data_IF_395464293442
#
_entry.id   IF_395464293442
#
_cell.length_a   1.000
_cell.length_b   1.000
_cell.length_c   1.000
_cell.angle_alpha   90.00
_cell.angle_beta   90.00
_cell.angle_gamma   90.00
#
_symmetry.space_group_name_H-M   'P 1'
#
loop_
_entity.id
_entity.type
_entity.pdbx_description
1 polymer ?
#
# COMPACT_ATOMS: atom_id res chain seq x y z
N UNK A 1 -6.68 22.36 2.13
CA UNK A 1 -7.54 21.97 1.38
C UNK A 1 -7.89 20.19 1.81
N UNK A 2 -8.86 19.91 2.43
CA UNK A 2 -9.32 18.53 2.47
C UNK A 2 -9.73 17.53 1.48
N UNK A 3 -8.97 16.77 0.59
CA UNK A 3 -9.04 16.19 -0.61
C UNK A 3 -9.66 14.77 -0.20
N UNK A 4 -9.95 14.24 0.74
CA UNK A 4 -10.29 12.96 1.10
C UNK A 4 -11.16 13.33 2.25
N UNK A 5 -11.68 14.29 2.37
CA UNK A 5 -12.77 14.49 3.40
C UNK A 5 -14.33 13.76 2.76
N UNK A 6 -14.50 12.96 4.41
CA UNK A 6 -16.04 12.06 4.17
C UNK A 6 -15.72 10.98 3.20
N UNK A 7 -14.29 10.38 2.97
CA UNK A 7 -14.02 9.22 2.37
C UNK A 7 -13.52 8.21 3.42
N UNK A 8 -13.46 6.98 3.65
CA UNK A 8 -12.90 6.34 4.20
C UNK A 8 -12.18 5.75 3.40
N UNK A 9 -11.01 5.43 4.15
CA UNK A 9 -9.73 4.76 3.52
C UNK A 9 -9.38 2.86 4.18
N UNK A 10 -9.22 2.13 3.42
CA UNK A 10 -9.11 1.12 4.34
C UNK A 10 -7.66 0.60 4.20
N UNK A 11 -6.49 0.70 5.16
CA UNK A 11 -5.11 0.94 4.53
C UNK A 11 -4.74 -0.53 5.51
N UNK A 12 -3.71 -1.57 4.88
CA UNK A 12 -3.34 -2.55 5.04
C UNK A 12 -1.77 -2.38 5.54
N UNK A 13 -1.15 -3.23 6.87
CA UNK A 13 0.09 -3.04 6.81
C UNK A 13 0.72 -1.47 7.39
N UNK A 14 -0.40 -1.06 8.26
CA UNK A 14 0.07 0.58 8.43
C UNK A 14 -0.04 0.78 10.25
N UNK A 15 0.97 0.30 10.76
CA UNK A 15 1.05 0.06 11.65
C UNK A 15 2.62 0.90 11.89
N UNK A 16 3.37 0.90 10.63
CA UNK A 16 4.64 1.29 10.37
C UNK A 16 5.14 1.68 9.27
N UNK A 17 6.32 2.48 9.00
CA UNK A 17 6.60 2.83 8.08
C UNK A 17 5.73 3.65 6.36
N UNK A 18 5.47 3.69 5.43
CA UNK A 18 5.06 4.06 4.23
C UNK A 18 3.37 3.74 4.52
N UNK A 19 2.82 2.69 5.18
CA UNK A 19 1.51 2.05 5.37
C UNK A 19 0.87 3.53 6.66
N UNK A 20 2.09 3.77 7.96
CA UNK A 20 1.47 4.57 8.55
C UNK A 20 1.52 6.15 8.64
N UNK A 21 2.32 6.46 7.71
CA UNK A 21 2.60 7.61 6.90
C UNK A 21 1.40 8.30 6.03
N UNK A 22 0.84 7.00 5.06
CA UNK A 22 -0.08 7.25 4.18
C UNK A 22 -1.50 7.30 4.96
N UNK A 23 -1.64 6.71 6.32
CA UNK A 23 -2.58 6.67 7.23
C UNK A 23 -2.68 8.59 8.04
N UNK A 24 -2.37 8.39 8.40
CA UNK A 24 -1.61 10.24 8.57
C UNK A 24 -1.63 11.01 7.86
N UNK A 25 -1.40 10.81 6.44
CA UNK A 25 -1.56 11.77 5.42
C UNK A 25 -2.95 11.87 5.38
N UNK A 26 -3.58 10.87 4.95
CA UNK A 26 -5.17 10.55 4.70
C UNK A 26 -6.28 11.16 5.58
N UNK A 27 -5.70 11.19 7.12
CA UNK A 27 -6.38 12.01 7.99
C UNK A 27 -6.55 13.34 8.08
N UNK A 28 -5.22 13.92 7.61
CA UNK A 28 -4.87 15.38 7.60
C UNK A 28 -5.52 15.85 6.42
N UNK A 29 -5.80 15.14 5.44
CA UNK A 29 -6.85 15.02 4.27
C UNK A 29 -8.01 15.02 4.40
N UNK A 30 -8.55 14.54 5.85
CA UNK A 30 -10.27 14.78 6.18
C UNK A 30 -10.82 13.31 6.02
N UNK A 31 -10.09 12.48 5.10
CA UNK A 31 -10.45 10.77 5.25
C UNK A 31 -10.39 10.40 6.99
N UNK A 32 -11.34 8.97 6.63
CA UNK A 32 -11.58 8.63 8.03
C UNK A 32 -10.53 7.20 7.73
N UNK A 33 -10.16 6.36 8.92
CA UNK A 33 -8.92 5.53 8.70
C UNK A 33 -9.53 4.15 9.74
N UNK A 34 -9.40 3.04 8.53
CA UNK A 34 -9.24 1.72 8.62
C UNK A 34 -8.15 1.14 8.70
N UNK A 35 -7.34 0.95 9.44
CA UNK A 35 -6.56 0.31 9.07
C UNK A 35 -5.84 -1.07 10.02
N UNK A 36 -4.86 -1.76 9.43
CA UNK A 36 -4.82 -2.84 9.61
C UNK A 36 -3.41 -3.63 10.06
N UNK A 37 -3.16 -4.26 10.58
CA UNK A 37 -1.59 -5.18 11.05
C UNK A 37 -2.33 -6.77 11.29
N UNK A 38 -0.90 -7.56 11.10
CA UNK A 38 -1.17 -8.56 11.98
C UNK A 38 -1.47 -9.11 13.30
N UNK A 39 -1.10 -8.36 14.01
CA UNK A 39 -1.30 -8.19 15.55
C UNK A 39 -1.24 -6.50 16.07
N UNK A 40 -1.72 -6.70 17.46
CA UNK A 40 -1.98 -5.35 17.84
C UNK A 40 -0.85 -5.06 19.03
N UNK A 41 0.49 -4.20 18.27
CA UNK A 41 0.98 -3.83 19.35
C UNK A 41 1.00 -2.27 19.38
N UNK A 42 2.56 -1.78 20.39
CA UNK A 42 2.56 -0.54 20.36
C UNK A 42 2.45 0.36 19.80
N UNK A 43 2.48 0.16 18.49
CA UNK A 43 3.12 0.95 17.15
C UNK A 43 1.55 0.83 16.72
N UNK A 44 0.98 0.30 16.22
CA UNK A 44 -0.58 0.09 16.06
C UNK A 44 -1.42 0.96 17.02
N UNK A 45 -1.36 0.79 18.80
CA UNK A 45 -1.80 1.67 19.73
C UNK A 45 -1.37 3.33 19.44
N UNK A 46 0.08 3.61 19.13
CA UNK A 46 0.55 4.69 19.01
C UNK A 46 -0.01 5.35 17.37
N UNK A 47 -0.36 4.71 16.53
CA UNK A 47 -0.90 5.29 15.65
C UNK A 47 -2.69 5.37 15.50
N UNK A 48 -3.54 4.68 16.09
CA UNK A 48 -4.77 4.89 15.85
C UNK A 48 -4.83 6.24 16.97
N UNK A 49 -4.29 6.39 18.21
CA UNK A 49 -3.89 7.37 19.16
C UNK A 49 -4.07 8.94 18.04
N UNK A 50 -3.12 8.43 17.50
CA UNK A 50 -2.06 9.91 16.52
C UNK A 50 -3.35 10.47 15.45
N UNK A 51 -4.00 9.14 14.99
CA UNK A 51 -5.36 9.70 13.49
C UNK A 51 -6.17 10.41 14.47
N UNK A 52 -7.18 9.69 15.78
CA UNK A 52 -8.00 10.48 16.41
C UNK A 52 -7.52 12.21 16.92
N UNK A 53 -6.11 12.36 17.01
CA UNK A 53 -6.22 13.64 17.44
C UNK A 53 -6.40 14.47 15.97
N UNK A 54 -6.24 13.80 14.82
CA UNK A 54 -7.02 14.99 13.82
C UNK A 54 -8.15 14.63 13.39
N UNK A 55 -9.21 14.77 14.36
CA UNK A 55 -10.75 14.86 14.36
C UNK A 55 -11.39 13.98 13.54
N UNK A 56 -10.89 13.01 12.92
CA UNK A 56 -11.37 11.40 11.85
C UNK A 56 -11.65 10.45 12.79
N UNK A 57 -12.54 9.51 12.24
CA UNK A 57 -12.88 8.74 12.33
C UNK A 57 -11.40 7.66 12.24
N UNK A 58 -10.62 6.99 13.42
CA UNK A 58 -10.06 6.38 12.92
C UNK A 58 -10.04 4.86 13.57
N UNK A 59 -9.48 4.03 13.32
CA UNK A 59 -9.60 2.37 14.30
C UNK A 59 -9.10 1.14 13.38
N UNK A 60 -7.70 0.65 14.67
CA UNK A 60 -7.37 -0.07 14.23
C UNK A 60 -7.65 -1.72 14.27
N UNK A 61 -7.82 -2.80 13.34
CA UNK A 61 -8.17 -3.86 12.98
C UNK A 61 -6.98 -5.08 13.08
N UNK A 62 -7.22 -6.05 13.86
CA UNK A 62 -6.10 -7.15 13.37
C UNK A 62 -5.95 -8.01 12.52
N UNK A 63 -5.93 -8.26 11.43
CA UNK A 63 -6.10 -8.94 10.14
C UNK A 63 -4.73 -9.48 9.53
N UNK A 64 -4.65 -10.79 9.08
CA UNK A 64 -3.65 -11.16 7.94
C UNK A 64 -4.17 -11.32 6.81
N UNK A 65 -3.44 -9.72 6.03
CA UNK A 65 -3.62 -9.88 4.76
C UNK A 65 -3.65 -11.11 3.96
N UNK A 66 -3.02 -11.86 4.03
CA UNK A 66 -2.84 -13.37 3.37
C UNK A 66 -3.73 -14.22 3.41
N UNK A 67 -4.58 -14.24 4.62
CA UNK A 67 -5.74 -14.68 4.73
C UNK A 67 -7.39 -14.28 4.04
N UNK A 68 -7.55 -14.72 3.12
CA UNK A 68 -8.81 -14.27 2.65
C UNK A 68 -10.30 -14.28 3.44
N UNK A 69 -10.11 -15.30 3.99
CA UNK A 69 -11.69 -15.07 5.32
C UNK A 69 -11.45 -14.05 6.48
N UNK A 70 -10.07 -13.80 6.76
CA UNK A 70 -9.43 -12.51 7.67
C UNK A 70 -10.28 -11.60 7.00
N UNK A 71 -9.46 -11.41 5.39
CA UNK A 71 -9.99 -9.81 4.67
C UNK A 71 -11.26 -10.02 4.74
N UNK A 72 -12.03 -10.92 3.84
CA UNK A 72 -13.67 -10.65 4.31
C UNK A 72 -13.97 -10.38 5.50
N UNK A 73 -13.98 -10.92 6.07
CA UNK A 73 -14.47 -10.94 7.67
C UNK A 73 -14.23 -8.61 7.85
N UNK A 74 -12.83 -8.90 7.59
CA UNK A 74 -12.34 -6.93 8.20
C UNK A 74 -13.33 -6.35 6.96
N UNK A 75 -13.49 -6.30 6.33
CA UNK A 75 -13.76 -5.67 5.45
C UNK A 75 -15.80 -5.41 5.43
N UNK A 76 -15.81 -6.58 5.90
CA UNK A 76 -17.36 -6.36 6.58
C UNK A 76 -17.76 -5.10 7.78
N UNK A 77 -17.16 -5.79 8.53
CA UNK A 77 -16.35 -4.89 9.77
C UNK A 77 -16.33 -3.51 10.11
N UNK A 78 -15.18 -2.88 8.66
CA UNK A 78 -15.27 -1.88 8.33
C UNK A 78 -16.21 -1.14 7.25
N UNK A 79 -17.22 -2.06 6.75
CA UNK A 79 -18.06 -1.26 5.64
C UNK A 79 -19.45 -0.78 7.27
N UNK A 80 -19.23 -2.23 7.91
CA UNK A 80 -20.68 -1.69 8.86
C UNK A 80 -20.59 -0.34 10.57
N UNK A 81 -19.07 -0.28 10.62
CA UNK A 81 -18.81 0.54 11.43
C UNK A 81 -18.40 1.81 10.69
N UNK A 82 -17.90 2.01 9.45
CA UNK A 82 -17.94 3.52 9.03
C UNK A 82 -18.72 3.71 7.68
N UNK A 83 -19.69 3.21 7.63
CA UNK A 83 -20.71 2.95 6.70
C UNK A 83 -20.79 2.67 4.94
N UNK A 84 -18.44 3.08 4.61
CA UNK A 84 -18.54 2.62 3.26
C UNK A 84 -16.96 2.60 3.09
N UNK A 85 -16.41 2.17 2.14
CA UNK A 85 -15.21 1.57 1.95
C UNK A 85 -15.16 2.50 0.61
N UNK A 86 -14.08 4.10 0.84
CA UNK A 86 -13.89 4.36 -0.72
C UNK A 86 -12.71 4.39 -0.85
N UNK A 87 -11.64 3.90 -0.26
CA UNK A 87 -10.07 3.50 -1.02
C UNK A 87 -9.78 2.37 -0.02
N UNK A 88 -8.97 1.55 -0.89
CA UNK A 88 -8.32 0.96 -0.36
C UNK A 88 -6.55 0.59 -0.99
N UNK A 89 -5.92 0.93 0.09
CA UNK A 89 -4.45 0.70 0.05
C UNK A 89 -3.85 -0.80 0.30
N UNK A 90 -3.35 -1.39 -0.38
CA UNK A 90 -2.94 -2.46 -0.18
C UNK A 90 -1.35 -2.39 -0.53
N UNK A 91 -1.13 -1.90 1.14
CA UNK A 91 0.21 -1.51 1.69
C UNK A 91 1.16 -2.95 2.37
N UNK A 92 0.61 -3.84 2.95
CA UNK A 92 1.14 -5.30 3.39
C UNK A 92 1.75 -5.75 1.89
N UNK A 93 3.34 -5.94 2.91
CA UNK A 93 4.44 -6.51 2.53
C UNK A 93 5.67 -6.82 3.14
N UNK A 94 6.23 -8.50 2.98
CA UNK A 94 7.85 -8.59 3.54
C UNK A 94 8.50 -8.49 2.11
N UNK A 95 10.19 -8.94 3.13
CA UNK A 95 10.53 -9.25 2.35
C UNK A 95 11.67 -10.41 2.53
N UNK A 96 12.10 -11.48 1.85
CA UNK A 96 12.88 -12.22 2.42
C UNK A 96 14.19 -12.60 1.61
N UNK A 97 15.02 -11.62 1.34
CA UNK A 97 15.95 -11.52 0.45
C UNK A 97 17.23 -12.60 0.27
N UNK A 98 17.21 -13.10 -0.65
CA UNK A 98 18.67 -14.10 -0.74
C UNK A 98 18.92 -14.46 -2.41
N UNK A 99 19.88 -14.95 -2.45
CA UNK A 99 20.69 -15.17 -4.01
C UNK A 99 19.66 -16.46 -4.22
N UNK A 100 19.11 -16.53 -5.43
CA UNK A 100 18.73 -17.64 -6.00
C UNK A 100 18.47 -18.89 -5.56
N UNK A 101 20.14 -19.25 -5.76
CA UNK A 101 20.87 -20.15 -5.56
C UNK A 101 21.17 -20.92 -4.01
N UNK A 102 20.47 -20.03 -3.33
CA UNK A 102 20.28 -20.16 -1.88
C UNK A 102 18.63 -19.55 -1.43
N UNK A 103 17.95 -19.17 -1.88
CA UNK A 103 16.59 -18.89 -2.05
C UNK A 103 15.68 -20.16 -1.50
N UNK A 104 15.02 -20.28 -0.29
CA UNK A 104 13.90 -21.52 -0.25
C UNK A 104 12.44 -21.28 -1.16
N UNK A 105 11.77 -22.61 -1.14
CA UNK A 105 10.89 -22.79 -1.82
C UNK A 105 9.43 -21.75 -0.42
N UNK A 106 10.02 -22.00 1.05
CA UNK A 106 9.15 -21.48 1.83
C UNK A 106 9.19 -19.47 1.96
N UNK A 107 10.29 -19.18 1.40
CA UNK A 107 10.74 -18.00 1.82
C UNK A 107 9.87 -17.14 0.29
N UNK A 108 9.90 -17.89 -0.98
CA UNK A 108 9.46 -17.58 -2.28
C UNK A 108 8.06 -17.23 -1.87
N UNK A 109 7.46 -18.37 -1.42
CA UNK A 109 6.21 -18.58 -1.74
C UNK A 109 5.59 -18.05 -0.53
N UNK A 110 6.00 -17.57 0.73
CA UNK A 110 5.83 -16.70 1.95
C UNK A 110 5.89 -15.11 1.32
N UNK A 111 6.34 -14.91 0.38
CA UNK A 111 6.53 -13.13 -0.31
C UNK A 111 5.40 -13.50 -1.24
N UNK A 112 5.18 -14.43 -2.18
CA UNK A 112 4.09 -14.63 -2.83
C UNK A 112 2.59 -14.03 -2.51
N UNK A 113 2.27 -15.09 -0.86
CA UNK A 113 1.46 -15.29 -0.19
C UNK A 113 1.34 -13.98 0.41
N UNK A 114 1.73 -12.98 0.96
CA UNK A 114 2.24 -11.97 1.75
C UNK A 114 2.05 -10.73 0.59
N UNK A 115 2.57 -10.67 -0.01
CA UNK A 115 2.78 -9.20 -1.18
C UNK A 115 1.73 -9.66 -2.14
N UNK A 116 1.32 -10.70 -3.05
CA UNK A 116 0.64 -10.69 -4.02
C UNK A 116 -0.95 -11.01 -3.57
N UNK A 117 -0.79 -12.13 -3.32
CA UNK A 117 -2.54 -12.75 -2.65
C UNK A 117 -3.05 -11.78 -2.05
N UNK A 118 -2.11 -11.62 -1.27
CA UNK A 118 -3.23 -10.43 -0.11
C UNK A 118 -3.81 -9.29 -1.27
N UNK A 119 -2.91 -9.21 -2.06
CA UNK A 119 -3.73 -7.46 -2.75
C UNK A 119 -5.13 -8.52 -3.49
N UNK A 120 -5.18 -9.51 -4.02
CA UNK A 120 -6.60 -10.29 -4.30
C UNK A 120 -7.29 -10.65 -3.26
N UNK A 121 -6.79 -10.83 -2.11
CA UNK A 121 -7.63 -10.97 -1.23
C UNK A 121 -8.82 -9.71 -0.68
N UNK A 122 -8.03 -8.88 0.06
CA UNK A 122 -8.58 -7.68 0.43
C UNK A 122 -9.31 -6.75 -1.53
N UNK A 123 -8.64 -6.86 -2.30
CA UNK A 123 -9.23 -5.95 -3.68
C UNK A 123 -10.84 -7.01 -3.39
N UNK A 124 -10.77 -8.29 -3.45
CA UNK A 124 -12.54 -8.89 -3.93
C UNK A 124 -13.14 -8.97 -2.57
N UNK A 125 -12.55 -8.98 -1.51
CA UNK A 125 -13.25 -8.47 -0.01
C UNK A 125 -14.15 -7.13 -0.17
N UNK A 126 -13.43 -6.06 -0.56
CA UNK A 126 -13.57 -4.48 -0.87
C UNK A 126 -14.37 -4.26 -1.99
N UNK A 127 -14.50 -5.01 -3.19
CA UNK A 127 -15.46 -4.91 -4.43
C UNK A 127 -16.81 -5.07 -4.25
N UNK A 128 -17.56 -5.68 -3.59
CA UNK A 128 -19.01 -5.36 -3.17
C UNK A 128 -19.50 -4.32 -2.67
N UNK A 129 -18.88 -3.65 -1.52
CA UNK A 129 -18.91 -2.47 -1.43
C UNK A 129 -18.66 -1.11 -2.13
N UNK A 130 -17.60 -1.64 -3.09
CA UNK A 130 -17.42 -0.22 -4.28
C UNK A 130 -18.51 -0.44 -4.77
N UNK A 131 -18.58 -1.70 -5.75
CA UNK A 131 -19.32 -1.44 -6.76
C UNK A 131 -21.09 -1.25 -6.19
N UNK A 132 -21.51 -1.76 -4.85
CA UNK A 132 -22.87 -1.25 -5.02
C UNK A 132 -22.45 0.86 -4.79
N UNK A 133 -21.55 1.07 -3.76
CA UNK A 133 -21.25 2.56 -4.19
C UNK A 133 -21.43 3.16 -5.64
N UNK A 134 -21.03 2.46 -6.57
CA UNK A 134 -20.28 2.60 -8.01
C UNK A 134 -19.05 3.76 -7.97
N UNK A 135 -18.44 3.93 -7.32
CA UNK A 135 -17.11 4.55 -6.69
C UNK A 135 -16.34 3.92 -6.00
N UNK A 136 -14.67 4.19 -5.89
CA UNK A 136 -13.43 3.51 -5.46
C UNK A 136 -12.36 3.90 -5.92
N UNK A 137 -11.58 3.67 -4.89
CA UNK A 137 -9.87 3.97 -5.44
C UNK A 137 -9.30 2.80 -4.66
N UNK A 138 -8.50 1.88 -5.49
CA UNK A 138 -7.65 1.04 -5.28
C UNK A 138 -5.89 1.48 -5.31
N UNK A 139 -5.25 1.32 -4.61
CA UNK A 139 -4.04 1.50 -4.57
C UNK A 139 -3.17 0.64 -4.31
N UNK A 140 -1.95 -0.32 -4.98
CA UNK A 140 -1.68 -1.22 -4.78
C UNK A 140 -0.44 -0.86 -4.37
N UNK A 141 0.47 -1.49 -3.81
CA UNK A 141 1.92 -0.91 -2.77
C UNK A 141 2.86 -1.35 -3.97
N UNK A 142 3.61 -1.52 -5.07
CA UNK A 142 4.68 -2.21 -5.49
C UNK A 142 6.06 -1.03 -5.32
N UNK A 143 6.92 -1.67 -5.88
CA UNK A 143 8.17 -1.05 -5.90
C UNK A 143 8.78 -0.87 -7.35
N UNK A 144 10.02 0.12 -7.17
CA UNK A 144 11.12 -0.50 -8.66
C UNK A 144 11.68 -1.63 -8.72
N UNK A 145 11.53 -2.11 -7.77
CA UNK A 145 12.25 -3.63 -8.26
C UNK A 145 11.05 -4.73 -8.95
N UNK A 146 9.66 -4.31 -8.86
CA UNK A 146 9.03 -4.83 -9.33
C UNK A 146 9.01 -4.77 -10.97
N UNK A 147 9.56 -3.70 -11.42
CA UNK A 147 10.00 -2.88 -12.56
C UNK A 147 10.95 -2.87 -13.12
N UNK A 148 12.09 -3.49 -12.30
CA UNK A 148 13.46 -3.42 -12.58
C UNK A 148 14.61 -4.34 -12.76
N UNK A 149 14.04 -5.37 -11.53
CA UNK A 149 14.40 -6.34 -10.78
C UNK A 149 15.18 -5.87 -9.92
N UNK A 150 15.96 -6.70 -9.12
CA UNK A 150 17.08 -6.64 -8.08
C UNK A 150 17.76 -8.08 -7.64
N UNK A 151 19.27 -7.95 -7.21
CA UNK A 151 19.82 -9.45 -7.24
C UNK A 151 19.51 -9.50 -5.95
N UNK A 152 19.28 -11.10 -5.87
CA UNK A 152 18.84 -11.44 -4.45
C UNK A 152 17.21 -11.05 -3.71
N UNK A 153 16.68 -10.74 -4.97
CA UNK A 153 15.40 -9.95 -4.62
C UNK A 153 14.14 -11.19 -5.21
N UNK A 154 14.03 -11.95 -6.04
CA UNK A 154 13.66 -12.51 -7.47
C UNK A 154 12.27 -12.85 -6.75
N UNK A 155 12.26 -13.56 -5.69
CA UNK A 155 10.55 -13.55 -4.80
C UNK A 155 9.65 -12.48 -4.86
N UNK A 156 10.79 -11.13 -4.30
CA UNK A 156 10.12 -9.82 -3.98
C UNK A 156 9.75 -8.72 -5.56
N UNK A 157 10.77 -9.09 -6.38
CA UNK A 157 10.86 -8.64 -7.70
C UNK A 157 9.42 -9.50 -8.50
N UNK A 158 9.14 -10.68 -8.04
CA UNK A 158 8.21 -11.38 -9.02
C UNK A 158 7.20 -10.73 -8.55
N UNK A 159 6.38 -10.52 -6.88
CA UNK A 159 5.49 -10.31 -6.12
C UNK A 159 4.78 -9.32 -6.42
N UNK A 160 6.10 -8.38 -6.57
CA UNK A 160 5.72 -6.38 -7.17
C UNK A 160 5.41 -6.12 -8.41
N UNK A 161 6.00 -7.23 -9.47
CA UNK A 161 5.61 -7.06 -11.13
C UNK A 161 4.40 -7.78 -11.30
N UNK A 162 3.79 -8.83 -10.37
CA UNK A 162 2.48 -9.82 -10.73
C UNK A 162 1.73 -8.13 -9.59
N UNK A 163 1.65 -7.45 -9.07
CA UNK A 163 0.57 -6.57 -9.02
C UNK A 163 0.80 -5.68 -10.04
N UNK A 164 1.68 -4.95 -10.75
CA UNK A 164 1.29 -4.77 -11.51
C UNK A 164 0.26 -5.14 -12.69
N UNK A 165 0.61 -6.34 -13.62
CA UNK A 165 -0.26 -7.05 -14.12
C UNK A 165 -2.21 -7.13 -13.52
N UNK A 166 -1.96 -7.78 -12.19
CA UNK A 166 -3.15 -7.50 -10.96
C UNK A 166 -4.22 -5.96 -11.08
N UNK A 167 -3.20 -5.34 -11.39
CA UNK A 167 -3.44 -3.66 -11.04
C UNK A 167 -4.56 -3.05 -12.04
N UNK A 168 -3.74 -3.66 -13.84
CA UNK A 168 -3.97 -2.99 -15.03
C UNK A 168 -5.43 -4.50 -15.54
N UNK A 169 -5.76 -5.27 -14.66
CA UNK A 169 -6.76 -6.77 -14.89
C UNK A 169 -8.15 -5.71 -14.38
N UNK A 170 -8.01 -5.41 -13.18
CA UNK A 170 -8.78 -5.10 -12.15
C UNK A 170 -9.38 -3.71 -12.92
N UNK A 171 -8.83 -2.63 -13.13
CA UNK A 171 -8.74 -1.27 -13.99
C UNK A 171 -9.69 -1.74 -14.68
N UNK A 172 -9.56 -2.60 -15.50
CA UNK A 172 -10.20 -2.92 -16.95
C UNK A 172 -11.79 -3.58 -16.51
N UNK A 173 -11.42 -4.03 -15.39
CA UNK A 173 -12.86 -4.60 -14.91
C UNK A 173 -14.02 -4.05 -14.34
N UNK A 174 -13.30 -2.92 -14.09
CA UNK A 174 -14.02 -2.36 -12.57
C UNK A 174 -14.04 -0.53 -13.38
N UNK A 175 -13.65 -0.57 -13.96
CA UNK A 175 -13.75 1.08 -14.39
C UNK A 175 -15.17 1.68 -15.01
N UNK A 176 -15.87 0.50 -15.87
CA UNK A 176 -17.57 0.71 -15.58
C UNK A 176 -18.05 1.09 -15.18
N UNK A 177 -17.65 0.79 -13.33
CA UNK A 177 -18.35 1.35 -12.61
C UNK A 177 -17.88 2.04 -11.82
N UNK A 178 -16.99 2.90 -12.31
CA UNK A 178 -16.35 3.99 -11.48
C UNK A 178 -15.35 3.69 -10.15
N UNK A 179 -14.82 2.65 -10.45
CA UNK A 179 -13.91 2.38 -9.49
C UNK A 179 -12.17 2.25 -10.07
N UNK A 180 -11.61 2.85 -9.56
CA UNK A 180 -10.25 3.26 -10.18
C UNK A 180 -9.09 2.52 -9.52
N UNK A 181 -8.18 1.50 -10.21
CA UNK A 181 -6.97 0.58 -9.88
C UNK A 181 -5.87 1.19 -10.02
N UNK A 182 -4.69 1.32 -9.43
CA UNK A 182 -3.62 2.21 -9.50
C UNK A 182 -2.51 1.43 -8.66
N UNK A 183 -1.26 1.40 -9.34
CA UNK A 183 -0.27 1.12 -8.35
C UNK A 183 0.56 2.11 -8.35
N UNK A 184 1.15 2.29 -7.30
CA UNK A 184 2.48 3.26 -6.63
C UNK A 184 3.66 2.25 -6.53
N UNK A 185 4.96 2.65 -7.62
CA UNK A 185 6.11 2.28 -7.20
C UNK A 185 7.27 2.61 -6.54
N UNK A 186 7.31 2.76 -5.59
CA UNK A 186 8.33 3.51 -4.12
C UNK A 186 10.08 3.17 -4.78
N UNK A 187 10.56 4.28 -4.99
CA UNK A 187 12.19 3.63 -4.90
C UNK A 187 12.62 3.51 -3.52
N UNK A 188 14.05 4.02 -3.35
CA UNK A 188 14.53 4.10 -1.72
C UNK A 188 13.69 5.40 -1.06
N UNK A 189 12.75 4.61 -0.01
CA UNK A 189 12.22 4.97 0.59
C UNK A 189 13.25 5.42 2.57
N UNK A 190 13.32 6.45 3.08
CA UNK A 190 13.42 6.28 4.13
C UNK A 190 12.30 5.71 5.09
N UNK A 191 13.17 4.46 5.47
CA UNK A 191 11.83 3.57 6.48
C UNK A 191 12.84 2.99 8.04
N UNK A 192 12.05 2.59 9.01
CA UNK A 192 13.30 1.70 9.95
C UNK A 192 13.72 0.44 9.20
N UNK A 193 13.26 -0.11 8.30
CA UNK A 193 13.51 -1.14 7.66
C UNK A 193 15.22 -0.77 6.67
N UNK A 194 15.28 0.46 5.92
CA UNK A 194 16.01 1.16 5.63
C UNK A 194 17.28 1.32 6.11
N UNK A 195 16.54 2.15 6.80
CA UNK A 195 17.63 2.57 8.48
C UNK A 195 18.85 1.04 8.76
N UNK A 196 18.11 0.06 8.77
CA UNK A 196 18.81 -0.77 9.56
C UNK A 196 20.54 -0.60 8.31
N UNK A 197 19.94 -0.66 7.19
CA UNK A 197 20.94 -1.08 6.05
C UNK A 197 22.52 -0.04 6.34
N UNK A 198 23.30 -0.53 6.22
CA UNK A 198 25.10 -0.34 6.19
C UNK A 198 24.86 1.28 5.80
N UNK A 199 25.60 2.30 6.02
CA UNK A 199 25.70 3.59 5.67
C UNK A 199 26.03 3.95 4.07
N UNK A 200 27.26 3.26 4.08
CA UNK A 200 28.27 2.77 2.81
C UNK A 200 27.06 2.23 1.46
N UNK A 201 25.53 1.08 2.03
CA UNK A 201 25.14 0.56 1.27
C UNK A 201 24.06 1.96 1.17
N UNK A 202 23.28 2.69 1.66
CA UNK A 202 22.99 3.67 1.53
C UNK A 202 23.51 5.07 0.97
N UNK A 203 24.52 5.18 1.07
CA UNK A 203 25.32 6.33 0.34
C UNK A 203 25.44 5.91 -1.05
N UNK A 204 25.39 4.85 -1.83
CA UNK A 204 25.75 3.75 -2.85
C UNK A 204 24.43 4.20 -3.69
N UNK A 205 23.30 3.60 -2.90
CA UNK A 205 21.84 4.11 -3.34
C UNK A 205 21.56 5.51 -3.78
N UNK A 206 22.20 6.30 -2.57
CA UNK A 206 21.40 7.60 -3.00
C UNK A 206 22.06 8.54 -3.99
N UNK A 207 23.39 8.00 -4.46
CA UNK A 207 23.94 8.20 -5.81
C UNK A 207 23.50 7.74 -6.86
N UNK A 208 22.52 6.78 -6.91
CA UNK A 208 22.23 6.25 -8.56
C UNK A 208 20.77 7.41 -8.49
N UNK A 209 20.47 7.80 -7.39
CA UNK A 209 19.18 8.64 -7.30
C UNK A 209 19.31 9.97 -8.09
N UNK A 210 18.98 10.38 -9.35
CA UNK A 210 18.62 11.79 -9.77
C UNK A 210 18.41 12.78 -9.05
N UNK A 211 17.59 12.78 -7.71
CA UNK A 211 17.40 13.60 -6.70
C UNK A 211 18.40 13.83 -5.88
N UNK A 212 19.25 12.63 -6.05
CA UNK A 212 20.15 12.81 -4.91
C UNK A 212 19.96 13.00 -3.01
N UNK A 213 18.70 12.50 -2.84
CA UNK A 213 18.25 11.88 -1.74
C UNK A 213 17.18 10.61 -2.04
N UNK A 214 17.40 10.54 -0.55
CA UNK A 214 16.42 9.32 -0.32
C UNK A 214 14.67 9.75 -0.17
N UNK A 215 13.95 9.02 -0.86
CA UNK A 215 12.52 9.38 -0.05
C UNK A 215 12.08 9.60 0.73
N UNK A 216 11.30 10.28 1.66
CA UNK A 216 10.54 10.16 2.67
C UNK A 216 9.26 9.48 2.47
N UNK A 217 8.49 8.54 3.72
CA UNK A 217 7.43 7.97 3.54
C UNK A 217 6.67 8.94 3.35
N UNK A 218 6.49 10.29 3.48
CA UNK A 218 5.71 11.27 2.92
C UNK A 218 5.90 11.28 1.47
N UNK A 219 6.72 11.20 0.65
CA UNK A 219 6.51 11.71 -0.46
C UNK A 219 5.73 10.88 -1.11
N UNK A 220 5.42 9.24 -0.85
CA UNK A 220 4.44 8.03 -1.58
C UNK A 220 3.18 8.45 -0.76
N UNK A 221 3.35 8.89 0.42
CA UNK A 221 1.80 9.43 0.76
C UNK A 221 1.03 10.15 0.55
N UNK A 222 1.95 11.39 -0.06
CA UNK A 222 1.21 12.51 -1.20
C UNK A 222 0.80 11.82 -2.21
N UNK A 223 1.85 11.21 -2.82
CA UNK A 223 1.08 10.35 -4.64
C UNK A 223 0.16 9.65 -3.72
N UNK A 224 -0.37 9.18 -2.84
CA UNK A 224 -1.52 8.17 -2.67
C UNK A 224 -2.55 9.08 -2.43
N UNK A 225 -2.61 10.37 -1.70
CA UNK A 225 -3.76 11.36 -1.86
C UNK A 225 -3.54 11.75 -3.18
N UNK A 226 -2.86 12.06 -3.89
CA UNK A 226 -3.32 11.88 -5.39
C UNK A 226 -4.37 11.33 -6.16
N UNK A 227 -3.73 9.50 -5.87
CA UNK A 227 -4.25 8.51 -6.20
C UNK A 227 -5.70 8.17 -5.47
N UNK A 228 -6.12 8.91 -4.33
CA UNK A 228 -7.11 8.65 -3.85
C UNK A 228 -8.27 9.40 -3.77
N UNK A 229 -7.79 10.86 -4.51
CA UNK A 229 -8.21 11.96 -4.81
C UNK A 229 -9.22 11.62 -5.90
N UNK A 230 -10.12 12.95 -6.17
CA UNK A 230 -10.68 13.06 -7.36
C UNK A 230 -10.08 13.93 -8.23
N UNK A 231 -8.43 14.53 -8.20
CA UNK A 231 -8.05 14.93 -8.99
C UNK A 231 -6.97 13.94 -9.88
N UNK A 232 -6.88 12.46 -9.39
CA UNK A 232 -6.84 11.29 -10.47
C UNK A 232 -8.05 10.92 -11.07
N UNK A 233 -8.99 11.59 -11.45
CA UNK A 233 -10.84 11.03 -11.82
C UNK A 233 -10.48 10.23 -13.41
N UNK A 234 -9.53 10.72 -13.69
CA UNK A 234 -9.17 10.06 -15.11
C UNK A 234 -8.19 9.30 -15.50
N UNK A 235 -7.27 8.80 -14.12
CA UNK A 235 -6.11 7.61 -13.53
C UNK A 235 -6.63 6.63 -13.58
N UNK A 236 -6.38 5.50 -14.09
CA UNK A 236 -6.78 3.66 -13.90
C UNK A 236 -6.05 3.22 -15.08
N UNK A 237 -5.37 2.16 -13.89
CA UNK A 237 -4.22 0.74 -14.67
C UNK A 237 -3.26 1.83 -14.78
N UNK A 238 -2.83 2.78 -13.88
CA UNK A 238 -1.76 3.04 -14.26
C UNK A 238 -0.61 2.74 -13.24
N UNK A 239 0.70 3.09 -13.37
CA UNK A 239 1.72 2.66 -12.33
C UNK A 239 2.76 4.25 -11.89
N UNK A 240 2.59 4.40 -11.08
CA UNK A 240 3.17 5.64 -10.70
C UNK A 240 4.75 5.91 -9.82
N UNK A 241 5.72 6.01 -10.52
CA UNK A 241 7.17 5.81 -9.63
C UNK A 241 7.32 7.10 -8.98
N UNK A 242 7.16 6.20 -7.63
CA UNK A 242 7.89 7.56 -6.92
C UNK A 242 9.40 7.38 -6.30
N UNK A 243 10.12 7.60 -6.94
CA UNK A 243 11.53 7.09 -6.54
C UNK A 243 12.89 8.25 -7.19
N UNK A 244 12.31 9.54 -7.51
CA UNK A 244 13.52 10.24 -7.90
C UNK A 244 14.25 10.16 -8.73
N UNK A 245 13.72 9.60 -9.41
CA UNK A 245 13.38 9.24 -11.12
C UNK A 245 15.01 7.91 -10.92
N UNK A 246 15.14 7.11 -9.94
CA UNK A 246 15.59 6.25 -9.95
C UNK A 246 15.19 4.95 -11.26
N UNK A 247 14.30 4.99 -11.32
CA UNK A 247 13.57 4.75 -12.43
C UNK A 247 12.63 5.30 -13.51
N UNK A 248 13.40 5.21 -14.84
CA UNK A 248 12.31 5.86 -15.96
C UNK A 248 12.90 5.32 -16.86
#
# INVERSE_FOLDING_TARGET
MKLLEGKTALITGASRGIGKEVAIVFAQHGANVAFTDIREDDNAKQVEKQLNELAVKAKFYVSDASSFTASEEMAKQVAEEFGSIDILVNNAGITRDNLLLRMSEDDFDLVMKVNLKSIFNLTKAVQPFMLKQRKGSIINMSSVVGLQGNAGQANYSASKAGMLGFTKSVAKELGSRNIRCNAIAPGFIETEMTHALNEEVRKNWIQTIPLRRAGAAKDVADTAVYLASDLSAYVTGQVISCCGGMYM
#
